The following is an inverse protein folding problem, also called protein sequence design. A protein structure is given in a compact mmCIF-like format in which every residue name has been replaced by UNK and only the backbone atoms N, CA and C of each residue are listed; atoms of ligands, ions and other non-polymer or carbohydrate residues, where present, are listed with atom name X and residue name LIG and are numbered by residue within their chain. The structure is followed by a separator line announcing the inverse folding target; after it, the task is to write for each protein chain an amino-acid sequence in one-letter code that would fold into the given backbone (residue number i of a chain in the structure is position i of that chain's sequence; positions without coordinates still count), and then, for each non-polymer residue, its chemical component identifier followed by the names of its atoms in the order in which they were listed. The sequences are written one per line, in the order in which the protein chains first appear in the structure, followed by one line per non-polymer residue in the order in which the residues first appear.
data_IF_919697673809
#
_entry.id   IF_919697673809
#
_cell.length_a   1.000
_cell.length_b   1.000
_cell.length_c   1.000
_cell.angle_alpha   90.00
_cell.angle_beta   90.00
_cell.angle_gamma   90.00
#
_symmetry.space_group_name_H-M   'P 1'
#
loop_
_entity.id
_entity.type
_entity.pdbx_description
1 polymer ?
#
# COMPACT_ATOMS: atom_id res chain seq x y z
N UNK A 1 13.47 -3.03 -6.14
CA UNK A 1 12.90 -1.48 -6.46
C UNK A 1 11.90 -1.27 -5.56
N UNK A 2 11.27 0.32 -6.32
CA UNK A 2 10.16 1.06 -5.66
C UNK A 2 9.04 0.36 -6.15
N UNK A 3 9.05 0.43 -7.40
CA UNK A 3 8.05 -0.53 -8.65
C UNK A 3 7.91 -2.10 -8.12
N UNK A 4 8.63 -2.44 -7.50
CA UNK A 4 8.28 -3.79 -6.82
C UNK A 4 7.44 -4.03 -5.55
N UNK A 5 7.84 -3.17 -4.42
CA UNK A 5 7.49 -2.65 -3.37
C UNK A 5 5.82 -2.02 -3.80
N UNK A 6 5.53 -1.11 -5.10
CA UNK A 6 4.58 -0.87 -4.85
C UNK A 6 3.73 -1.96 -5.32
N UNK A 7 3.96 -3.08 -6.54
CA UNK A 7 3.38 -4.58 -6.90
C UNK A 7 3.10 -5.11 -5.48
N UNK A 8 4.10 -5.16 -4.54
CA UNK A 8 3.87 -5.77 -3.37
C UNK A 8 2.36 -5.66 -2.87
N UNK A 9 2.68 -4.01 -2.45
CA UNK A 9 1.63 -3.59 -1.74
C UNK A 9 0.10 -3.81 -1.97
N UNK A 10 -0.17 -3.23 -3.57
CA UNK A 10 -1.38 -3.15 -4.07
C UNK A 10 -1.65 -5.15 -3.88
N UNK A 11 -0.92 -6.02 -4.25
CA UNK A 11 -1.37 -6.94 -4.00
C UNK A 11 -1.99 -7.58 -2.90
N UNK A 12 -1.67 -7.21 -1.94
CA UNK A 12 -2.35 -7.14 -0.18
C UNK A 12 -3.73 -6.86 -0.54
N UNK A 13 -4.11 -5.65 -1.10
CA UNK A 13 -4.99 -5.44 -1.38
C UNK A 13 -6.13 -6.11 -2.22
N UNK A 14 -5.36 -6.23 -3.70
CA UNK A 14 -6.00 -7.39 -4.41
C UNK A 14 -6.34 -8.60 -3.93
N UNK A 15 -5.71 -9.38 -3.13
CA UNK A 15 -6.12 -10.97 -3.02
C UNK A 15 -6.94 -10.95 -1.60
N UNK A 16 -6.91 -9.47 -0.90
CA UNK A 16 -7.86 -9.55 -0.04
C UNK A 16 -9.47 -8.74 -0.18
N UNK A 17 -9.85 -8.22 0.75
CA UNK A 17 -11.17 -7.66 0.59
C UNK A 17 -11.53 -6.00 -0.23
N UNK A 18 -9.89 -5.79 -0.31
CA UNK A 18 -9.46 -4.55 -1.07
C UNK A 18 -9.40 -3.40 -0.29
N UNK A 19 -8.80 -3.70 1.33
CA UNK A 19 -8.61 -2.90 2.26
C UNK A 19 -7.04 -3.32 2.80
N UNK A 20 -6.82 -3.00 3.84
CA UNK A 20 -5.82 -3.70 4.83
C UNK A 20 -5.48 -2.07 5.78
N UNK A 21 -5.03 -2.50 7.16
CA UNK A 21 -4.37 -1.46 7.85
C UNK A 21 -3.06 -1.32 7.60
N UNK A 22 -2.63 0.07 7.48
CA UNK A 22 -1.33 0.28 7.66
C UNK A 22 -0.15 -0.87 8.79
N UNK A 23 -0.71 -1.36 9.52
CA UNK A 23 -0.18 -2.52 10.59
C UNK A 23 0.24 -3.62 9.60
N UNK A 24 -0.51 -3.89 8.84
CA UNK A 24 -0.77 -5.08 7.67
C UNK A 24 0.71 -4.94 6.37
N UNK A 25 0.57 -3.66 6.52
CA UNK A 25 1.42 -2.92 5.43
C UNK A 25 2.70 -3.42 5.67
N UNK A 26 3.05 -2.56 6.87
CA UNK A 26 4.25 -2.99 7.16
C UNK A 26 5.00 -4.04 7.12
N UNK A 27 4.30 -5.19 7.67
CA UNK A 27 4.51 -6.65 7.00
C UNK A 27 4.98 -7.12 5.97
N UNK A 28 4.58 -6.04 5.03
CA UNK A 28 5.01 -6.77 3.02
C UNK A 28 6.45 -6.28 3.23
N UNK A 29 6.87 -5.73 3.65
CA UNK A 29 8.53 -4.50 3.14
C UNK A 29 9.24 -4.22 3.87
N UNK A 30 10.09 -4.66 4.48
CA UNK A 30 11.00 -4.59 5.53
C UNK A 30 11.63 -2.73 6.12
N UNK A 31 12.09 -2.44 4.81
CA UNK A 31 12.35 -1.13 4.83
C UNK A 31 11.17 0.32 4.87
N UNK A 32 11.29 0.57 5.89
CA UNK A 32 10.12 1.63 6.15
C UNK A 32 9.89 3.00 5.59
N UNK A 33 11.02 3.52 5.30
CA UNK A 33 11.44 4.76 4.19
C UNK A 33 11.10 4.23 3.15
N UNK A 34 11.09 2.97 2.37
CA UNK A 34 10.80 2.88 1.03
C UNK A 34 9.30 2.51 0.97
N UNK A 35 9.18 1.49 1.99
CA UNK A 35 7.27 1.50 2.16
C UNK A 35 6.79 2.53 1.93
N UNK A 36 7.06 3.68 2.88
CA UNK A 36 6.30 4.82 2.85
C UNK A 36 6.30 5.64 1.55
N UNK A 37 7.50 5.53 0.41
CA UNK A 37 7.51 6.30 -0.15
C UNK A 37 6.66 5.48 -1.45
N UNK A 38 6.65 4.04 -1.50
CA UNK A 38 5.85 3.45 -2.31
C UNK A 38 4.06 3.59 -1.80
N UNK A 39 4.12 4.11 -0.63
CA UNK A 39 2.31 3.76 -0.20
C UNK A 39 1.76 5.78 -0.38
N UNK A 40 2.89 6.29 -0.45
CA UNK A 40 3.13 7.85 -1.06
C UNK A 40 2.06 8.21 -2.22
N UNK A 41 3.23 6.91 -3.19
CA UNK A 41 2.98 6.93 -4.24
C UNK A 41 1.63 6.30 -5.14
N UNK A 42 1.60 5.46 -4.53
CA UNK A 42 0.70 4.61 -4.72
C UNK A 42 -1.05 5.66 -4.63
N UNK A 43 -1.12 6.22 -3.11
CA UNK A 43 -2.00 7.37 -3.51
C UNK A 43 -2.49 8.25 -4.23
N UNK A 44 -1.01 8.86 -4.49
CA UNK A 44 -0.75 10.13 -5.64
C UNK A 44 -1.10 9.86 -6.82
N UNK A 45 -0.95 8.74 -7.40
CA UNK A 45 -1.19 8.05 -8.50
C UNK A 45 -2.49 7.67 -8.71
N UNK A 46 -3.61 7.80 -7.56
CA UNK A 46 -4.96 7.40 -7.12
C UNK A 46 -5.22 5.62 -7.43
N UNK A 47 -4.12 5.14 -7.16
CA UNK A 47 -4.14 3.80 -7.11
C UNK A 47 -4.59 3.32 -5.84
N UNK A 48 -4.19 3.86 -4.49
CA UNK A 48 -5.12 4.00 -3.59
C UNK A 48 -5.64 4.77 -2.72
N UNK A 49 -6.51 4.70 -1.97
CA UNK A 49 -6.93 5.72 -1.08
C UNK A 49 -6.10 5.22 0.18
N UNK A 50 -6.48 6.19 1.23
CA UNK A 50 -5.51 6.33 2.90
C UNK A 50 -6.88 7.26 3.23
N UNK A 51 -7.47 6.14 4.51
CA UNK A 51 -8.07 6.68 5.68
C UNK A 51 -7.88 6.28 6.96
N UNK A 52 -7.45 7.40 7.20
CA UNK A 52 -6.70 7.14 9.06
C UNK A 52 -5.63 6.55 8.37
N UNK A 53 -5.61 5.04 9.53
CA UNK A 53 -5.02 4.05 9.62
C UNK A 53 -4.96 2.85 8.31
N UNK A 54 -5.79 3.01 7.48
CA UNK A 54 -6.51 2.24 6.40
C UNK A 54 -6.12 2.33 5.29
N UNK A 55 -5.60 1.47 4.40
CA UNK A 55 -5.43 1.65 2.92
C UNK A 55 -6.57 1.22 2.00
N UNK A 56 -7.05 1.48 1.00
CA UNK A 56 -7.92 1.27 0.20
C UNK A 56 -8.18 1.24 -1.23
N UNK A 57 -8.72 -0.57 -2.45
CA UNK A 57 -8.17 -0.20 -3.54
C UNK A 57 -9.27 1.08 -4.04
N UNK A 58 -9.66 2.26 -4.69
CA UNK A 58 -10.47 2.97 -5.39
C UNK A 58 -11.72 2.24 -5.82
N UNK A 59 -12.79 2.87 -5.53
CA UNK A 59 -13.67 2.74 -5.80
C UNK A 59 -15.07 1.62 -5.06
#
# INVERSE_FOLDING_TARGET
TDRQVRGLLLDVLRDGDGTATAARLDAVWPDALQRGRALASLVDDGLMVRVGDRYSLPG
#
